data_IF_472935156302
#
_entry.id   IF_472935156302
#
_cell.length_a   1.000
_cell.length_b   1.000
_cell.length_c   1.000
_cell.angle_alpha   90.00
_cell.angle_beta   90.00
_cell.angle_gamma   90.00
#
_symmetry.space_group_name_H-M   'P 1'
#
loop_
_entity.id
_entity.type
_entity.pdbx_description
1 polymer ?
#
# COMPACT_ATOMS: atom_id res chain seq x y z
N UNK A 1 5.75 12.00 1.05
CA UNK A 1 4.34 11.54 1.02
C UNK A 1 4.87 10.14 1.10
N UNK A 2 3.94 9.39 1.59
CA UNK A 2 4.50 7.86 2.00
C UNK A 2 3.36 6.84 0.83
N UNK A 3 4.19 5.84 0.92
CA UNK A 3 3.24 5.25 -0.85
C UNK A 3 1.78 4.79 -0.43
N UNK A 4 1.46 4.60 1.15
CA UNK A 4 0.09 4.38 1.23
C UNK A 4 -0.73 5.45 0.90
N UNK A 5 -0.21 7.03 1.05
CA UNK A 5 -1.14 8.39 1.32
C UNK A 5 -1.09 8.30 -0.36
N UNK A 6 -0.07 8.13 -1.17
CA UNK A 6 -0.09 8.10 -2.87
C UNK A 6 -1.17 6.98 -2.73
N UNK A 7 -1.63 6.02 -2.99
CA UNK A 7 -2.37 4.60 -3.07
C UNK A 7 -3.74 5.44 -2.52
N UNK A 8 -4.13 5.94 -1.30
CA UNK A 8 -4.94 5.95 -0.95
C UNK A 8 -5.36 7.45 -1.60
N UNK A 9 -4.80 8.50 -1.90
CA UNK A 9 -5.44 9.64 -2.52
C UNK A 9 -5.71 9.36 -4.05
N UNK A 10 -4.60 8.50 -4.95
CA UNK A 10 -4.47 8.12 -6.36
C UNK A 10 -6.39 7.30 -6.55
N UNK A 11 -6.25 6.28 -5.47
CA UNK A 11 -7.12 5.90 -5.23
C UNK A 11 -8.44 6.18 -5.15
N UNK A 12 -8.66 7.05 -4.15
CA UNK A 12 -9.98 7.78 -4.11
C UNK A 12 -10.14 9.00 -5.30
N UNK A 13 -9.47 9.55 -5.99
CA UNK A 13 -9.20 10.41 -7.03
C UNK A 13 -10.00 9.16 -8.16
N UNK A 14 -9.39 8.47 -8.42
CA UNK A 14 -9.91 7.78 -9.63
C UNK A 14 -11.49 7.19 -9.73
N UNK A 15 -11.64 6.56 -8.39
CA UNK A 15 -12.96 6.20 -7.85
C UNK A 15 -13.90 6.87 -8.26
N UNK A 16 -13.74 8.49 -7.35
CA UNK A 16 -14.36 9.45 -7.93
C UNK A 16 -15.03 9.49 -8.97
N UNK A 17 -13.60 9.69 -9.86
CA UNK A 17 -14.39 10.19 -11.38
C UNK A 17 -14.99 8.99 -12.10
N UNK A 18 -14.41 8.00 -12.34
CA UNK A 18 -15.07 6.78 -12.51
C UNK A 18 -16.65 6.40 -11.94
N UNK A 19 -17.32 6.58 -10.95
CA UNK A 19 -18.49 6.98 -10.22
C UNK A 19 -19.76 7.92 -10.89
N UNK A 20 -18.25 9.01 -11.04
CA UNK A 20 -19.27 9.94 -11.96
C UNK A 20 -19.43 10.05 -13.83
N UNK A 21 -18.73 8.63 -13.71
CA UNK A 21 -18.99 7.89 -15.47
C UNK A 21 -17.62 9.06 -16.07
N UNK A 22 -16.96 9.62 -15.24
CA UNK A 22 -15.69 10.16 -16.24
C UNK A 22 -14.84 8.87 -16.64
N UNK A 23 -13.81 9.50 -17.65
CA UNK A 23 -12.36 9.21 -17.17
C UNK A 23 -11.49 9.81 -16.72
N UNK A 24 -10.43 8.23 -16.14
CA UNK A 24 -9.47 8.60 -15.20
C UNK A 24 -9.15 9.80 -15.14
N UNK A 25 -8.90 10.93 -14.70
CA UNK A 25 -8.07 11.67 -14.52
C UNK A 25 -6.73 11.71 -14.39
N UNK A 26 -5.79 10.63 -14.25
CA UNK A 26 -4.34 10.63 -14.34
C UNK A 26 -4.28 9.14 -14.06
N UNK A 27 -3.14 8.10 -14.63
CA UNK A 27 -2.92 6.87 -14.91
C UNK A 27 -3.44 6.55 -16.37
N UNK A 28 -3.12 5.33 -16.55
CA UNK A 28 -3.04 4.90 -18.18
C UNK A 28 -4.07 3.64 -18.11
N UNK A 29 -5.01 3.12 -18.88
CA UNK A 29 -6.20 2.37 -19.01
C UNK A 29 -6.44 1.83 -20.34
N UNK A 30 -6.87 0.83 -20.74
CA UNK A 30 -7.80 0.52 -22.32
C UNK A 30 -8.63 1.36 -22.36
N UNK A 31 -8.55 2.56 -23.52
CA UNK A 31 -10.00 3.07 -23.75
C UNK A 31 -11.41 2.49 -24.16
N UNK A 32 -11.12 1.19 -25.26
CA UNK A 32 -11.73 0.04 -25.09
C UNK A 32 -12.68 -0.27 -24.25
N UNK A 33 -12.15 -0.70 -23.32
CA UNK A 33 -12.11 -1.30 -21.58
C UNK A 33 -12.92 -0.45 -20.55
N UNK A 34 -12.28 1.05 -21.11
CA UNK A 34 -12.74 1.72 -20.34
C UNK A 34 -14.46 2.03 -20.58
N UNK A 35 -14.61 2.56 -22.21
CA UNK A 35 -15.84 2.62 -22.70
C UNK A 35 -17.08 1.61 -22.85
N UNK A 36 -16.29 -0.56 -21.99
CA UNK A 36 -17.41 -0.92 -22.29
C UNK A 36 -17.61 -1.57 -20.47
N UNK A 37 -16.59 -0.90 -19.70
CA UNK A 37 -17.06 -0.22 -18.17
C UNK A 37 -17.81 0.74 -17.96
N UNK A 38 -17.52 1.99 -18.60
CA UNK A 38 -18.64 2.62 -18.22
C UNK A 38 -20.00 2.49 -18.05
N UNK A 39 -20.22 1.35 -19.41
CA UNK A 39 -22.12 1.17 -19.64
C UNK A 39 -22.29 0.52 -18.83
N UNK A 40 -21.82 0.08 -17.89
CA UNK A 40 -22.01 -1.11 -16.64
C UNK A 40 -22.24 -0.27 -15.32
N UNK A 41 -22.87 0.33 -14.57
CA UNK A 41 -23.57 1.64 -13.91
C UNK A 41 -23.05 1.39 -12.15
N UNK A 42 -22.53 0.61 -11.96
CA UNK A 42 -22.03 0.25 -10.81
C UNK A 42 -20.93 -0.38 -10.55
N UNK A 43 -19.28 1.11 -10.11
CA UNK A 43 -18.62 0.80 -9.92
C UNK A 43 -18.15 0.55 -8.22
N UNK A 44 -17.09 -0.74 -7.95
CA UNK A 44 -16.42 -1.15 -7.00
C UNK A 44 -14.97 -1.27 -7.32
N UNK A 45 -14.36 -1.15 -5.86
CA UNK A 45 -12.89 -0.95 -5.72
C UNK A 45 -12.30 -2.61 -5.88
N UNK A 46 -11.44 -2.93 -6.81
CA UNK A 46 -10.84 -3.97 -6.58
C UNK A 46 -9.44 -4.25 -5.92
N UNK A 47 -8.81 -4.87 -6.76
CA UNK A 47 -7.43 -5.27 -6.00
C UNK A 47 -5.90 -4.11 -6.32
N UNK A 48 -5.52 -3.26 -5.21
CA UNK A 48 -4.02 -2.37 -5.83
C UNK A 48 -3.03 -3.44 -6.08
N UNK A 49 -2.24 -3.49 -7.06
CA UNK A 49 -1.30 -4.17 -7.36
C UNK A 49 0.08 -3.33 -7.51
N UNK A 50 1.28 -3.58 -6.75
CA UNK A 50 2.32 -2.97 -6.92
C UNK A 50 3.24 -3.47 -7.96
N UNK A 51 3.94 -2.28 -8.77
CA UNK A 51 4.92 -3.14 -9.70
C UNK A 51 5.93 -1.70 -8.98
N UNK A 52 7.46 -2.09 -9.77
CA UNK A 52 8.48 -1.31 -8.85
C UNK A 52 8.50 -0.01 -9.02
N UNK A 53 7.91 0.89 -10.39
CA UNK A 53 7.61 1.54 -11.23
C UNK A 53 5.92 2.71 -10.95
N UNK A 54 5.05 1.32 -10.83
CA UNK A 54 3.95 2.16 -10.65
C UNK A 54 2.81 1.79 -9.79
N UNK A 55 1.21 1.54 -9.54
CA UNK A 55 0.58 1.14 -8.70
C UNK A 55 -0.46 0.96 -10.11
N UNK A 56 -0.92 -0.08 -9.55
CA UNK A 56 -2.00 -0.61 -10.69
C UNK A 56 -3.18 -0.86 -9.71
N UNK A 57 -4.40 -0.06 -10.13
CA UNK A 57 -5.87 -0.18 -9.52
C UNK A 57 -7.21 -0.80 -10.42
N UNK A 58 -7.49 -1.38 -10.06
CA UNK A 58 -8.13 -2.46 -10.46
C UNK A 58 -9.67 -1.89 -9.94
N UNK A 59 -10.76 -1.67 -10.71
CA UNK A 59 -12.20 -1.07 -10.95
C UNK A 59 -12.97 -1.98 -11.61
N UNK A 60 -13.86 -2.68 -10.38
CA UNK A 60 -15.08 -3.84 -11.01
C UNK A 60 -16.48 -3.21 -11.23
N UNK A 61 -16.74 -3.32 -12.27
CA UNK A 61 -18.20 -2.75 -13.54
C UNK A 61 -18.92 -3.66 -12.86
N UNK A 62 -20.33 -4.15 -12.28
CA UNK A 62 -21.47 -4.67 -12.50
C UNK A 62 -22.63 -4.05 -12.75
N UNK A 63 -23.47 -4.98 -13.92
CA UNK A 63 -24.23 -4.70 -14.35
C UNK A 63 -25.22 -5.64 -13.88
N UNK A 64 -26.74 -5.91 -13.96
CA UNK A 64 -27.21 -7.31 -13.81
C UNK A 64 -27.35 -7.92 -15.21
N UNK A 65 -27.32 -7.89 -16.54
CA UNK A 65 -27.29 -7.51 -17.82
C UNK A 65 -26.23 -8.01 -18.31
N UNK A 66 -25.15 -7.18 -18.42
CA UNK A 66 -24.34 -7.34 -19.24
C UNK A 66 -22.80 -8.39 -18.26
N UNK A 67 -23.22 -8.62 -16.79
CA UNK A 67 -22.13 -9.40 -16.19
C UNK A 67 -21.33 -8.56 -15.62
N UNK A 68 -20.22 -8.99 -14.91
CA UNK A 68 -18.91 -8.18 -14.04
C UNK A 68 -18.03 -7.46 -15.53
N UNK A 69 -17.49 -6.30 -15.44
CA UNK A 69 -16.16 -6.45 -16.41
C UNK A 69 -15.17 -5.34 -15.07
N UNK A 70 -13.70 -5.65 -15.46
CA UNK A 70 -12.52 -5.12 -14.84
C UNK A 70 -11.77 -4.11 -15.61
N UNK A 71 -12.07 -2.64 -15.03
CA UNK A 71 -10.77 -1.87 -15.52
C UNK A 71 -9.84 -1.84 -14.72
N UNK A 72 -8.37 -1.95 -15.40
CA UNK A 72 -7.48 -1.53 -14.60
C UNK A 72 -6.67 -0.22 -15.41
N UNK A 73 -6.31 0.51 -14.00
CA UNK A 73 -5.99 2.20 -14.55
C UNK A 73 -4.20 1.55 -13.74
N UNK A 74 -2.95 1.73 -14.65
CA UNK A 74 -1.84 2.31 -13.94
C UNK A 74 -1.23 3.80 -13.95
N UNK A 75 -0.90 3.80 -12.77
CA UNK A 75 -0.31 5.62 -12.06
C UNK A 75 1.09 5.12 -12.16
N UNK A 76 1.59 5.88 -12.32
CA UNK A 76 3.63 5.92 -12.65
C UNK A 76 4.08 6.51 -11.03
N UNK A 77 4.49 5.74 -10.51
CA UNK A 77 5.07 6.46 -9.26
C UNK A 77 6.37 7.49 -9.59
N UNK A 78 6.40 8.35 -8.27
CA UNK A 78 7.78 9.13 -8.92
C UNK A 78 9.36 9.19 -8.18
N UNK A 79 9.15 7.34 -7.52
CA UNK A 79 10.05 6.88 -7.29
C UNK A 79 9.71 5.67 -7.33
N UNK A 80 10.93 4.04 -6.85
CA UNK A 80 10.43 2.95 -7.00
C UNK A 80 10.07 2.76 -5.62
N UNK A 81 9.07 1.58 -6.08
CA UNK A 81 8.31 0.39 -4.81
C UNK A 81 9.17 -0.24 -4.55
N UNK A 82 9.59 -0.62 -3.67
CA UNK A 82 10.61 -1.73 -2.97
C UNK A 82 9.52 -2.29 -1.96
N UNK A 83 9.84 -4.03 -1.73
CA UNK A 83 9.13 -5.14 -0.70
C UNK A 83 10.05 -4.59 0.43
N UNK A 84 9.66 -4.69 1.40
CA UNK A 84 10.26 -4.51 2.99
C UNK A 84 10.17 -6.09 3.44
N UNK A 85 10.75 -7.23 3.21
CA UNK A 85 10.53 -8.56 3.75
C UNK A 85 10.79 -8.32 5.16
N UNK A 86 9.92 -9.12 6.12
CA UNK A 86 9.59 -9.40 7.47
C UNK A 86 11.41 -9.65 8.31
N UNK A 87 12.03 -9.07 8.92
CA UNK A 87 13.25 -9.44 9.01
C UNK A 87 13.14 -10.92 9.70
N UNK A 88 14.45 -11.61 9.88
CA UNK A 88 14.16 -13.34 10.30
C UNK A 88 13.99 -13.19 11.88
N UNK A 89 14.54 -12.23 12.91
CA UNK A 89 14.44 -12.00 13.91
C UNK A 89 13.43 -11.94 14.24
N UNK A 90 11.94 -11.74 13.68
CA UNK A 90 10.89 -11.55 13.93
C UNK A 90 10.02 -12.38 13.58
N UNK A 91 10.38 -12.87 12.33
CA UNK A 91 9.95 -14.48 11.83
C UNK A 91 10.22 -15.30 13.07
N UNK A 92 10.64 -15.20 14.04
CA UNK A 92 11.26 -16.98 14.75
C UNK A 92 10.91 -16.45 15.92
N UNK A 93 9.91 -15.00 16.20
CA UNK A 93 9.01 -15.05 17.26
C UNK A 93 7.65 -15.48 16.96
N UNK A 94 7.13 -15.15 16.13
CA UNK A 94 5.91 -15.46 15.25
C UNK A 94 5.78 -16.93 15.35
N UNK A 95 3.88 -17.37 16.45
CA UNK A 95 3.55 -18.74 16.35
C UNK A 95 2.45 -19.11 15.49
N UNK A 96 2.24 -18.22 15.22
CA UNK A 96 0.34 -18.21 14.07
C UNK A 96 0.18 -17.61 13.68
N UNK A 97 -0.10 -17.33 12.40
CA UNK A 97 -0.17 -16.57 11.43
C UNK A 97 0.79 -16.04 9.96
N UNK A 98 0.34 -15.05 9.12
CA UNK A 98 1.31 -15.26 8.30
C UNK A 98 1.86 -13.79 8.16
N UNK A 99 2.93 -13.70 8.36
CA UNK A 99 3.53 -12.45 8.66
C UNK A 99 4.10 -12.12 6.99
N UNK A 100 3.38 -11.07 6.37
CA UNK A 100 3.70 -10.68 5.01
C UNK A 100 5.00 -9.70 5.35
N UNK A 101 5.95 -9.45 4.21
CA UNK A 101 6.74 -8.16 4.46
C UNK A 101 5.64 -6.92 3.60
N UNK A 102 6.01 -5.64 4.09
CA UNK A 102 5.55 -4.66 3.14
C UNK A 102 6.02 -3.83 2.07
N UNK A 103 5.63 -3.33 1.42
CA UNK A 103 5.32 -2.30 -0.07
C UNK A 103 5.75 -1.05 0.42
N UNK A 104 7.09 -0.24 0.06
CA UNK A 104 6.93 1.69 0.50
C UNK A 104 7.64 1.61 -0.83
N UNK A 105 7.50 3.32 -0.51
CA UNK A 105 8.82 4.15 -1.56
C UNK A 105 10.03 3.48 -0.48
N UNK A 106 10.78 3.80 -1.71
CA UNK A 106 12.40 3.28 -1.45
C UNK A 106 13.24 4.63 -0.57
N UNK A 107 12.39 5.63 -0.02
CA UNK A 107 13.08 6.86 0.11
C UNK A 107 12.34 6.90 1.75
N UNK A 108 10.68 6.34 1.97
CA UNK A 108 10.26 5.57 3.08
C UNK A 108 11.03 4.50 3.87
N UNK A 109 11.43 3.59 2.94
CA UNK A 109 12.51 2.76 3.24
C UNK A 109 13.78 2.99 3.60
N UNK A 110 14.63 3.66 3.66
CA UNK A 110 15.66 4.50 3.96
C UNK A 110 15.57 4.98 5.12
N UNK A 111 14.70 5.88 4.97
CA UNK A 111 14.16 6.44 6.10
C UNK A 111 13.96 5.85 7.37
N UNK A 112 13.23 4.80 7.39
CA UNK A 112 13.01 3.42 8.37
C UNK A 112 14.21 3.04 8.57
N UNK A 113 15.23 2.28 7.59
CA UNK A 113 15.70 1.93 8.16
C UNK A 113 17.32 2.62 9.27
N UNK A 114 17.40 3.87 8.58
CA UNK A 114 18.21 4.73 8.82
C UNK A 114 17.68 5.63 10.65
N UNK A 115 16.86 5.49 10.95
CA UNK A 115 15.80 5.57 12.04
C UNK A 115 16.23 4.39 13.17
N UNK A 116 15.75 3.02 12.54
CA UNK A 116 16.29 1.89 13.04
C UNK A 116 17.03 1.28 13.31
N UNK A 117 18.72 2.06 13.03
CA UNK A 117 20.15 2.20 12.91
C UNK A 117 20.19 3.17 14.27
N UNK A 118 19.72 4.04 13.97
CA UNK A 118 20.21 5.18 14.94
C UNK A 118 19.37 5.05 16.71
N UNK A 119 18.38 4.27 16.54
CA UNK A 119 17.63 4.23 18.14
C UNK A 119 17.43 3.06 18.57
N UNK A 120 18.06 1.80 17.46
CA UNK A 120 17.88 0.43 18.21
C UNK A 120 19.33 0.19 18.35
N UNK A 121 20.33 0.32 17.28
CA UNK A 121 21.32 -0.39 17.17
C UNK A 121 22.55 0.45 17.81
N UNK A 122 22.56 1.53 18.23
CA UNK A 122 23.04 2.57 19.08
C UNK A 122 23.23 2.03 20.72
N UNK A 123 24.44 1.31 21.30
CA UNK A 123 23.88 0.68 22.62
C UNK A 123 23.70 1.78 24.08
N UNK A 124 23.62 3.17 23.61
CA UNK A 124 23.14 4.24 24.74
C UNK A 124 21.78 4.58 24.36
N UNK A 125 21.48 4.41 23.11
CA UNK A 125 19.77 4.63 22.90
C UNK A 125 18.53 3.17 23.08
N UNK A 126 19.82 2.06 23.09
CA UNK A 126 19.08 0.82 22.97
C UNK A 126 18.63 0.13 24.31
N UNK A 127 19.63 0.93 25.21
CA UNK A 127 19.33 0.81 26.91
C UNK A 127 18.23 1.15 27.52
N UNK A 128 17.35 2.36 27.03
CA UNK A 128 16.41 2.53 27.67
C UNK A 128 15.06 1.02 27.37
N UNK A 129 15.31 0.45 26.38
CA UNK A 129 14.36 -0.41 26.42
C UNK A 129 14.38 -1.46 27.42
N UNK A 130 16.03 -1.83 28.19
CA UNK A 130 16.24 -2.38 29.10
C UNK A 130 15.65 -1.51 30.86
N UNK A 131 15.84 0.03 30.66
CA UNK A 131 15.28 0.24 31.96
C UNK A 131 14.10 0.37 32.54
N UNK A 132 13.08 0.37 31.26
CA UNK A 132 11.34 0.52 31.44
C UNK A 132 11.14 -0.44 31.72
N UNK A 133 11.60 -2.10 31.70
CA UNK A 133 11.06 -2.84 31.89
C UNK A 133 11.79 -3.09 33.50
N UNK A 134 12.79 -2.56 34.01
CA UNK A 134 13.06 -2.42 35.31
C UNK A 134 11.91 -2.25 36.58
N UNK A 135 11.10 -1.08 35.60
CA UNK A 135 10.31 0.04 36.48
C UNK A 135 8.78 -0.65 36.48
N UNK A 136 8.21 -1.44 35.73
CA UNK A 136 6.81 -2.07 35.39
C UNK A 136 7.13 -2.97 36.56
N UNK A 137 8.29 -3.83 37.03
CA UNK A 137 8.38 -4.66 38.17
C UNK A 137 8.38 -4.20 39.75
N UNK A 138 8.24 -2.93 39.94
CA UNK A 138 8.43 -2.56 41.50
C UNK A 138 6.95 -2.22 41.46
N UNK A 139 6.13 -3.18 42.22
CA UNK A 139 5.21 -2.71 42.84
C UNK A 139 4.79 -3.62 44.04
N UNK A 140 5.95 -3.06 45.18
CA UNK A 140 5.81 -3.99 46.41
C UNK A 140 3.95 -3.20 46.72
#
# INVERSE_FOLDING_TARGET
MRLREFVSDHLNSLFTALKASQAPPIGECDEAQLKECLRRGRVQTGTVRYRPMAVQFEFIFQDPSLGPAVLTVTVETPEPIVYMPVPDWVQEEVWQGEVGGTFRFRSEAEQMIEQFAASTLSTDQNAVWFEERQRAKRRE
#
